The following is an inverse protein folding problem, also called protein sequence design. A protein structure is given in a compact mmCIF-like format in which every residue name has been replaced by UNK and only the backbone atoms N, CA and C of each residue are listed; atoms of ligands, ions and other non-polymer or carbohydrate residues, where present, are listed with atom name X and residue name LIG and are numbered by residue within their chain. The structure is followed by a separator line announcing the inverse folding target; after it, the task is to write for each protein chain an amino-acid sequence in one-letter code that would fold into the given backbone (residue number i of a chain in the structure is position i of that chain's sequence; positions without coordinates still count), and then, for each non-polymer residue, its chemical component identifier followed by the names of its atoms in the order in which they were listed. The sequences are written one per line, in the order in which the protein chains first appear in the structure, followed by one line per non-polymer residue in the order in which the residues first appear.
data_IF_708597671000
#
_entry.id   IF_708597671000
#
_cell.length_a   1.000
_cell.length_b   1.000
_cell.length_c   1.000
_cell.angle_alpha   90.00
_cell.angle_beta   90.00
_cell.angle_gamma   90.00
#
_symmetry.space_group_name_H-M   'P 1'
#
loop_
_entity.id
_entity.type
_entity.pdbx_description
1 polymer ?
#
# COMPACT_ATOMS: atom_id res chain seq x y z
N UNK A 1 12.21 -21.46 -5.56
CA UNK A 1 11.84 -20.33 -6.48
C UNK A 1 12.72 -20.76 -7.56
N UNK A 2 12.26 -20.00 -8.90
CA UNK A 2 13.18 -20.56 -9.90
C UNK A 2 13.67 -18.90 -10.74
N UNK A 3 13.64 -17.92 -9.72
CA UNK A 3 13.76 -16.55 -10.13
C UNK A 3 14.42 -16.13 -9.21
N UNK A 4 15.91 -15.24 -9.62
CA UNK A 4 17.02 -14.65 -8.74
C UNK A 4 17.00 -13.16 -9.14
N UNK A 5 16.47 -12.87 -9.88
CA UNK A 5 16.72 -11.00 -10.73
C UNK A 5 14.88 -10.80 -11.03
N UNK A 6 14.83 -9.68 -10.96
CA UNK A 6 13.86 -8.22 -11.01
C UNK A 6 12.89 -8.99 -10.44
N UNK A 7 12.82 -9.31 -9.05
CA UNK A 7 11.77 -10.28 -8.40
C UNK A 7 10.65 -9.10 -8.29
N UNK A 8 9.65 -9.54 -7.98
CA UNK A 8 8.44 -8.88 -7.46
C UNK A 8 7.87 -9.68 -6.31
N UNK A 9 8.01 -8.78 -5.29
CA UNK A 9 7.30 -9.82 -3.90
C UNK A 9 6.41 -8.88 -3.69
N UNK A 10 5.52 -9.52 -2.32
CA UNK A 10 4.12 -8.99 -1.86
C UNK A 10 4.54 -9.35 -0.25
N UNK A 11 4.61 -8.67 0.43
CA UNK A 11 4.48 -8.51 1.86
C UNK A 11 3.02 -8.18 2.49
N UNK A 12 2.77 -9.08 3.41
CA UNK A 12 1.58 -8.98 4.03
C UNK A 12 2.50 -8.49 5.60
N UNK A 13 2.33 -7.09 6.06
CA UNK A 13 2.99 -7.08 7.44
C UNK A 13 1.74 -7.13 7.82
N UNK A 14 1.05 -8.10 9.03
CA UNK A 14 -0.25 -8.07 9.84
C UNK A 14 0.44 -7.66 11.05
N UNK A 15 -0.15 -7.46 11.81
CA UNK A 15 -0.38 -7.10 13.53
C UNK A 15 0.48 -8.58 13.99
N UNK A 16 -0.29 -9.74 14.28
CA UNK A 16 -0.09 -11.06 14.82
C UNK A 16 1.11 -12.01 13.81
N UNK A 17 0.78 -11.99 12.58
CA UNK A 17 1.17 -12.72 11.56
C UNK A 17 1.78 -11.67 11.08
N UNK A 18 2.36 -12.49 9.62
CA UNK A 18 2.99 -11.97 8.32
C UNK A 18 3.13 -12.91 7.62
N UNK A 19 2.94 -12.55 6.34
CA UNK A 19 3.42 -13.83 5.26
C UNK A 19 4.21 -13.19 3.82
N UNK A 20 5.01 -13.76 3.01
CA UNK A 20 5.70 -13.48 1.98
C UNK A 20 5.30 -14.02 0.77
N UNK A 21 4.68 -13.18 -0.48
CA UNK A 21 4.78 -14.17 -1.49
C UNK A 21 5.55 -13.26 -2.88
N UNK A 22 5.88 -14.40 -3.90
CA UNK A 22 6.81 -13.65 -4.98
C UNK A 22 6.12 -13.99 -6.32
N UNK A 23 6.61 -13.28 -7.55
CA UNK A 23 5.36 -13.41 -8.33
C UNK A 23 6.08 -14.77 -9.18
N UNK A 24 5.45 -15.66 -9.37
CA UNK A 24 6.27 -16.78 -10.36
C UNK A 24 5.84 -16.49 -12.13
N UNK A 25 6.65 -15.69 -12.49
CA UNK A 25 6.45 -15.47 -14.04
C UNK A 25 6.04 -16.82 -15.01
N UNK A 26 6.72 -18.39 -14.21
CA UNK A 26 6.09 -19.19 -15.23
C UNK A 26 4.59 -19.60 -14.95
N UNK A 27 4.80 -19.48 -13.75
CA UNK A 27 2.89 -19.96 -13.27
C UNK A 27 1.93 -18.58 -13.92
N UNK A 28 2.65 -17.39 -13.62
CA UNK A 28 1.98 -15.82 -14.22
C UNK A 28 1.10 -15.85 -13.13
N UNK A 29 1.48 -16.13 -11.57
CA UNK A 29 0.73 -15.81 -10.60
C UNK A 29 1.36 -15.78 -9.26
N UNK A 30 1.29 -15.01 -8.36
CA UNK A 30 1.94 -14.69 -7.14
C UNK A 30 1.66 -16.04 -6.28
N UNK A 31 2.52 -16.27 -5.82
CA UNK A 31 2.72 -17.55 -5.08
C UNK A 31 3.27 -17.37 -3.66
N UNK A 32 2.54 -17.87 -2.84
CA UNK A 32 2.90 -17.99 -1.54
C UNK A 32 4.05 -18.70 -0.85
N UNK A 33 4.89 -18.51 -0.03
CA UNK A 33 6.49 -18.99 0.48
C UNK A 33 5.85 -19.47 1.75
N UNK A 34 6.25 -20.95 2.06
CA UNK A 34 6.48 -21.28 3.14
C UNK A 34 6.97 -20.99 3.93
N UNK A 35 7.17 -20.96 5.32
CA UNK A 35 7.89 -20.46 6.45
C UNK A 35 9.03 -21.39 6.59
N UNK A 36 8.90 -22.56 6.29
CA UNK A 36 9.47 -23.73 6.64
C UNK A 36 9.33 -24.72 4.87
N UNK A 37 10.24 -24.98 4.81
CA UNK A 37 10.16 -25.81 3.22
C UNK A 37 9.67 -26.67 3.98
N UNK A 38 8.87 -27.13 2.82
CA UNK A 38 7.90 -28.75 2.67
C UNK A 38 7.01 -28.72 3.84
N UNK A 39 6.54 -27.50 4.50
CA UNK A 39 5.23 -27.36 4.86
C UNK A 39 4.14 -26.60 4.59
N UNK A 40 2.90 -26.41 4.93
CA UNK A 40 1.87 -25.64 4.62
C UNK A 40 1.58 -24.63 5.65
N UNK A 41 2.75 -24.18 6.06
CA UNK A 41 2.72 -23.12 6.82
C UNK A 41 3.08 -21.87 6.21
N UNK A 42 2.43 -20.93 6.11
CA UNK A 42 2.49 -20.05 5.63
C UNK A 42 2.88 -18.55 6.45
N UNK A 43 2.01 -18.85 7.68
CA UNK A 43 2.01 -17.34 8.44
C UNK A 43 3.08 -18.08 9.36
N UNK A 44 4.26 -16.93 9.70
CA UNK A 44 5.06 -15.90 9.90
C UNK A 44 4.65 -14.97 11.50
N UNK A 45 5.24 -15.41 12.49
CA UNK A 45 4.95 -14.47 13.51
C UNK A 45 5.79 -13.32 13.22
N UNK A 46 4.68 -11.88 13.58
CA UNK A 46 5.73 -10.77 13.45
C UNK A 46 6.16 -9.92 14.37
N UNK A 47 7.14 -11.13 14.37
CA UNK A 47 8.38 -10.89 15.82
C UNK A 47 9.49 -10.87 15.10
N UNK A 48 10.52 -9.79 16.19
CA UNK A 48 11.82 -9.95 16.01
C UNK A 48 12.67 -10.20 17.43
N UNK A 49 13.77 -10.67 17.25
CA UNK A 49 14.46 -11.25 18.41
C UNK A 49 16.30 -10.78 18.04
N UNK A 50 16.39 -10.09 18.93
CA UNK A 50 17.56 -9.79 19.18
C UNK A 50 18.82 -10.76 19.46
N UNK A 51 19.52 -11.55 19.13
CA UNK A 51 20.26 -12.74 19.32
C UNK A 51 21.67 -12.61 20.00
N UNK A 52 21.55 -12.43 21.82
CA UNK A 52 22.89 -12.23 22.09
C UNK A 52 24.01 -12.26 22.07
N UNK A 53 24.57 -13.95 21.65
CA UNK A 53 25.39 -14.69 21.44
C UNK A 53 26.14 -14.29 20.14
N UNK A 54 24.89 -14.35 18.97
CA UNK A 54 25.55 -14.05 17.35
C UNK A 54 25.64 -12.68 17.00
N UNK A 55 24.98 -11.49 17.64
CA UNK A 55 25.04 -10.34 17.40
C UNK A 55 24.36 -9.87 16.38
N UNK A 56 23.37 -10.45 16.14
CA UNK A 56 22.93 -10.17 14.94
C UNK A 56 20.58 -10.29 15.33
N UNK A 57 20.08 -10.39 14.25
CA UNK A 57 18.38 -10.45 14.13
C UNK A 57 17.82 -11.72 13.40
N UNK A 58 16.79 -11.98 13.92
CA UNK A 58 16.22 -13.12 13.76
C UNK A 58 14.49 -12.54 13.64
N UNK A 59 13.62 -13.44 12.83
CA UNK A 59 12.07 -13.03 12.89
C UNK A 59 11.46 -14.43 12.61
N UNK A 60 9.93 -13.82 13.37
CA UNK A 60 9.34 -15.20 13.27
C UNK A 60 9.33 -16.13 14.27
N UNK A 61 8.85 -17.93 13.56
CA UNK A 61 9.19 -18.32 14.59
C UNK A 61 10.70 -18.97 15.10
N UNK A 62 11.83 -18.69 14.62
CA UNK A 62 13.03 -18.38 14.94
C UNK A 62 12.95 -17.41 16.00
N UNK A 63 12.45 -16.07 15.99
CA UNK A 63 12.47 -15.16 16.77
C UNK A 63 11.67 -15.49 18.53
N UNK A 64 11.04 -16.40 18.10
CA UNK A 64 10.03 -16.57 19.34
C UNK A 64 10.83 -18.02 20.01
N UNK A 65 11.57 -18.77 19.20
CA UNK A 65 12.45 -19.56 19.45
C UNK A 65 13.47 -19.23 20.74
N UNK A 66 14.25 -18.44 20.35
CA UNK A 66 15.94 -17.75 20.41
C UNK A 66 15.81 -16.36 21.77
N UNK A 67 14.16 -16.30 21.75
CA UNK A 67 14.03 -15.54 22.67
C UNK A 67 13.51 -16.21 24.59
N UNK A 68 12.98 -17.48 23.30
CA UNK A 68 12.30 -18.79 24.78
C UNK A 68 13.54 -19.45 25.13
N UNK A 69 14.40 -20.26 24.64
CA UNK A 69 14.95 -21.00 24.70
C UNK A 69 16.65 -20.66 24.80
N UNK A 70 17.12 -19.41 24.17
CA UNK A 70 18.21 -18.94 23.97
C UNK A 70 18.67 -17.56 24.64
N UNK A 71 17.63 -17.05 25.35
CA UNK A 71 17.62 -15.87 25.76
C UNK A 71 18.24 -14.20 25.28
N UNK A 72 17.28 -14.50 23.82
CA UNK A 72 17.12 -13.44 23.05
C UNK A 72 16.66 -12.19 23.54
N UNK A 73 16.14 -11.10 22.94
CA UNK A 73 15.44 -9.57 23.22
C UNK A 73 14.40 -9.95 22.49
N UNK A 74 13.13 -10.48 23.00
CA UNK A 74 12.13 -10.39 21.47
C UNK A 74 11.22 -9.01 21.61
N UNK A 75 11.09 -9.01 20.54
CA UNK A 75 10.20 -7.66 19.80
C UNK A 75 8.67 -8.49 19.62
N UNK A 76 7.98 -8.39 20.13
CA UNK A 76 6.52 -9.47 19.48
C UNK A 76 5.56 -7.93 18.66
N UNK A 77 5.64 -7.16 18.90
CA UNK A 77 4.81 -6.31 18.45
C UNK A 77 5.00 -5.40 17.75
N UNK A 78 5.73 -5.54 16.41
CA UNK A 78 6.32 -4.55 15.22
C UNK A 78 5.50 -3.91 14.75
N UNK A 79 4.38 -4.31 14.93
CA UNK A 79 3.14 -3.62 14.12
C UNK A 79 2.97 -2.53 15.02
N UNK A 80 2.88 -1.96 16.79
CA UNK A 80 2.77 -0.98 16.96
C UNK A 80 4.25 0.10 16.80
N UNK A 81 5.55 -1.36 17.21
CA UNK A 81 6.42 0.13 16.36
C UNK A 81 6.68 0.28 15.57
N UNK A 82 6.18 -0.08 14.36
CA UNK A 82 5.97 0.54 12.95
C UNK A 82 5.35 1.75 12.92
N UNK A 83 4.22 1.80 14.07
CA UNK A 83 3.45 3.67 14.53
C UNK A 83 4.32 4.36 14.91
N UNK A 84 4.98 4.08 15.89
CA UNK A 84 5.76 5.00 16.88
C UNK A 84 6.84 5.68 15.94
N UNK A 85 7.49 6.61 16.77
CA UNK A 85 8.22 7.77 16.73
C UNK A 85 9.25 7.65 17.75
N UNK A 86 9.12 6.72 18.93
CA UNK A 86 9.91 6.43 19.76
C UNK A 86 10.74 5.74 19.71
N UNK A 87 12.50 5.81 20.43
CA UNK A 87 13.12 4.48 20.64
C UNK A 87 12.75 3.58 21.18
N UNK A 88 13.17 2.42 20.81
CA UNK A 88 12.52 0.88 21.16
C UNK A 88 14.23 0.54 22.08
N UNK A 89 14.45 0.24 22.90
CA UNK A 89 15.43 -0.12 23.95
C UNK A 89 15.45 -1.99 23.64
N UNK A 90 16.60 -2.15 23.28
CA UNK A 90 16.77 -3.59 22.72
C UNK A 90 18.25 -4.08 23.41
N UNK A 91 18.40 -4.72 24.27
CA UNK A 91 19.75 -5.10 24.82
C UNK A 91 20.76 -3.87 24.81
N UNK A 92 20.33 -2.91 25.41
CA UNK A 92 20.93 -2.13 26.18
C UNK A 92 21.18 -0.91 25.12
N UNK A 93 21.27 -1.33 23.58
CA UNK A 93 21.08 -0.04 22.53
C UNK A 93 19.18 0.24 22.32
N UNK A 94 19.73 1.77 22.38
CA UNK A 94 18.15 2.79 21.59
C UNK A 94 18.54 2.08 20.12
N UNK A 95 17.23 1.61 19.90
CA UNK A 95 16.71 1.44 18.42
C UNK A 95 15.77 2.43 17.97
N UNK A 96 16.16 3.05 16.67
CA UNK A 96 14.85 3.95 16.08
C UNK A 96 14.11 2.40 15.56
N UNK A 97 12.48 2.73 15.00
CA UNK A 97 11.53 1.76 15.03
C UNK A 97 12.03 1.62 13.66
N UNK A 98 12.16 2.40 12.48
CA UNK A 98 12.78 1.63 11.32
C UNK A 98 13.91 0.89 11.09
N UNK A 99 14.93 1.01 12.14
CA UNK A 99 15.37 0.24 12.31
C UNK A 99 15.00 -1.31 12.58
N UNK A 100 14.78 -2.02 13.28
CA UNK A 100 13.82 -3.06 13.54
C UNK A 100 13.38 -3.01 12.97
N UNK A 101 12.02 -2.77 11.91
CA UNK A 101 11.70 -2.69 10.76
C UNK A 101 12.58 -3.02 9.64
N UNK A 102 13.81 -2.62 9.45
CA UNK A 102 14.60 -2.96 8.19
C UNK A 102 14.98 -4.26 8.68
N UNK A 103 15.77 -4.59 9.43
CA UNK A 103 16.12 -6.22 10.17
C UNK A 103 14.54 -7.35 9.87
N UNK A 104 13.39 -6.70 10.41
CA UNK A 104 12.35 -7.50 9.93
C UNK A 104 12.51 -7.94 8.65
N UNK A 105 12.09 -6.89 7.56
CA UNK A 105 11.94 -7.31 6.16
C UNK A 105 12.75 -7.82 6.00
N UNK A 106 14.18 -7.49 6.17
CA UNK A 106 15.54 -8.26 5.71
C UNK A 106 14.94 -9.74 5.80
N UNK A 107 14.63 -10.05 7.32
CA UNK A 107 14.54 -11.18 7.55
C UNK A 107 13.51 -12.17 6.52
N UNK A 108 12.33 -10.92 6.27
CA UNK A 108 11.16 -11.71 5.90
C UNK A 108 11.82 -12.36 4.04
N UNK A 109 12.63 -11.35 3.50
CA UNK A 109 13.23 -11.15 2.14
C UNK A 109 13.94 -12.39 2.13
N UNK A 110 15.12 -13.06 3.43
CA UNK A 110 15.88 -14.30 3.36
C UNK A 110 15.13 -15.17 3.45
N UNK A 111 13.78 -15.64 3.56
CA UNK A 111 13.52 -16.96 3.80
C UNK A 111 13.26 -16.79 1.95
N UNK A 112 12.86 -16.02 1.05
CA UNK A 112 13.17 -16.25 -0.67
C UNK A 112 14.38 -17.51 -1.12
N UNK A 113 15.75 -17.24 0.02
CA UNK A 113 16.47 -18.35 -0.41
C UNK A 113 17.62 -17.66 -1.39
N UNK A 114 17.27 -16.31 -1.48
CA UNK A 114 18.20 -15.76 -2.92
C UNK A 114 19.54 -15.07 -2.19
N UNK A 115 20.19 -15.05 -2.38
CA UNK A 115 21.56 -13.75 -2.30
C UNK A 115 21.37 -12.65 -2.98
N UNK A 116 21.78 -11.20 -2.04
CA UNK A 116 21.90 -10.32 -1.77
C UNK A 116 20.27 -10.07 -2.42
N UNK A 117 19.24 -10.25 -1.86
CA UNK A 117 17.86 -9.95 -2.84
C UNK A 117 17.39 -8.85 -3.14
N UNK A 118 17.46 -7.77 -1.99
CA UNK A 118 18.09 -6.62 -2.22
C UNK A 118 18.01 -5.77 -3.14
N UNK A 119 19.25 -6.34 -4.22
CA UNK A 119 19.41 -5.93 -5.27
C UNK A 119 18.90 -6.52 -6.66
N UNK A 120 17.90 -7.50 -6.45
CA UNK A 120 16.98 -7.77 -7.38
C UNK A 120 15.54 -7.94 -7.38
N UNK A 121 15.72 -6.99 -6.51
CA UNK A 121 14.55 -6.81 -5.85
C UNK A 121 13.57 -5.49 -7.48
N UNK A 122 12.30 -5.73 -8.08
CA UNK A 122 12.04 -4.93 -8.98
C UNK A 122 10.82 -3.74 -8.20
N UNK A 123 9.96 -5.03 -7.53
CA UNK A 123 9.22 -4.32 -6.75
C UNK A 123 8.65 -5.16 -5.46
N UNK A 124 9.00 -4.62 -4.70
CA UNK A 124 8.43 -4.67 -3.02
C UNK A 124 6.90 -4.27 -2.52
N UNK A 125 6.17 -5.00 -2.65
CA UNK A 125 5.04 -3.85 -2.49
C UNK A 125 4.76 -4.72 -0.78
N UNK A 126 4.36 -3.85 0.12
CA UNK A 126 4.19 -4.21 1.30
C UNK A 126 2.63 -3.67 1.76
N UNK A 127 1.90 -4.59 2.45
CA UNK A 127 0.58 -4.70 2.56
C UNK A 127 0.19 -4.57 4.28
N UNK A 128 -0.27 -3.43 4.89
CA UNK A 128 -0.89 -3.23 5.79
C UNK A 128 -2.41 -3.07 6.10
N UNK A 129 -3.03 -3.04 7.31
CA UNK A 129 -4.07 -3.23 7.66
C UNK A 129 -4.68 -1.43 7.23
N UNK A 130 -4.23 -0.65 8.09
CA UNK A 130 -4.39 0.44 7.72
C UNK A 130 -2.89 1.33 7.99
N UNK A 131 -3.01 2.34 6.80
CA UNK A 131 -1.81 3.50 6.52
C UNK A 131 -1.70 4.35 6.96
N UNK A 132 -0.61 4.99 7.99
CA UNK A 132 -0.50 6.43 8.45
C UNK A 132 0.42 6.74 8.40
N UNK A 133 0.92 8.05 8.64
CA UNK A 133 1.90 8.69 8.36
C UNK A 133 3.47 8.44 8.63
N UNK A 134 3.34 8.08 9.96
CA UNK A 134 4.56 7.57 10.88
C UNK A 134 5.04 5.98 10.13
N UNK A 135 4.03 5.03 10.27
CA UNK A 135 3.82 3.80 9.92
C UNK A 135 5.02 3.51 7.97
N UNK A 136 4.20 4.96 7.71
CA UNK A 136 4.71 5.56 6.15
C UNK A 136 6.00 5.56 6.06
N UNK A 137 6.67 6.29 6.95
CA UNK A 137 8.08 7.31 6.74
C UNK A 137 9.08 5.79 7.48
N UNK A 138 8.99 5.08 8.13
CA UNK A 138 8.98 3.92 8.91
C UNK A 138 8.93 2.99 7.77
N UNK A 139 8.56 2.65 7.15
CA UNK A 139 9.09 1.48 6.45
C UNK A 139 10.07 2.20 5.14
N UNK A 140 9.36 3.67 4.60
CA UNK A 140 10.38 4.12 3.28
C UNK A 140 11.99 3.87 4.02
N UNK A 141 11.90 4.32 4.57
CA UNK A 141 13.67 4.04 6.24
C UNK A 141 13.90 2.92 6.22
N UNK A 142 13.02 2.27 6.49
CA UNK A 142 13.79 0.33 6.03
C UNK A 142 14.08 0.01 4.99
N UNK A 143 13.02 0.33 4.65
CA UNK A 143 13.59 0.14 2.76
C UNK A 143 14.98 0.69 1.93
N UNK A 144 15.26 2.05 2.32
CA UNK A 144 15.84 2.71 2.08
C UNK A 144 17.53 2.50 2.87
N UNK A 145 16.95 2.00 3.99
CA UNK A 145 18.29 1.31 4.67
C UNK A 145 18.56 0.23 3.95
N UNK A 146 17.82 -0.78 3.76
CA UNK A 146 18.09 -2.00 2.80
C UNK A 146 18.59 -2.06 1.43
N UNK A 147 19.12 -0.89 1.23
CA UNK A 147 19.54 -0.54 -0.44
C UNK A 147 17.80 -0.42 -1.58
N UNK A 148 16.71 -0.68 -1.21
CA UNK A 148 16.01 -0.86 -1.87
C UNK A 148 15.04 0.88 -2.28
N UNK A 149 15.34 0.64 -3.50
CA UNK A 149 14.82 2.25 -4.63
C UNK A 149 13.48 2.55 -3.62
N UNK A 150 13.45 3.83 -3.83
CA UNK A 150 11.93 4.39 -3.51
C UNK A 150 10.93 3.86 -4.03
N UNK A 151 10.97 4.07 -5.81
CA UNK A 151 10.27 4.16 -7.08
C UNK A 151 9.87 2.60 -6.87
N UNK A 152 10.83 1.49 -5.80
CA UNK A 152 10.51 -0.24 -5.96
C UNK A 152 10.03 -0.37 -4.80
N UNK A 153 9.96 0.03 -3.75
CA UNK A 153 8.90 0.63 -2.20
C UNK A 153 7.74 0.76 -2.58
N UNK A 154 6.70 0.13 -2.36
CA UNK A 154 5.32 0.29 -2.83
C UNK A 154 4.37 -0.14 -1.75
N UNK A 155 3.87 0.84 -0.95
CA UNK A 155 2.76 1.05 0.70
C UNK A 155 1.59 0.61 0.02
N UNK A 156 0.90 -0.18 0.41
CA UNK A 156 -0.78 -0.08 0.20
C UNK A 156 -1.52 -0.72 1.86
N UNK A 157 -2.85 -0.29 1.69
CA UNK A 157 -3.61 -1.11 2.56
C UNK A 157 -4.35 -2.48 2.16
N UNK A 158 -4.70 -2.84 3.32
CA UNK A 158 -5.61 -4.22 2.75
C UNK A 158 -6.44 -4.47 2.05
N UNK A 159 -7.28 -2.79 2.01
CA UNK A 159 -8.46 -2.95 0.74
C UNK A 159 -7.90 -3.08 -0.60
N UNK A 160 -6.79 -2.41 -1.11
CA UNK A 160 -6.13 -2.22 -2.18
C UNK A 160 -5.56 -3.28 -2.17
N UNK A 161 -4.93 -4.28 -1.47
CA UNK A 161 -4.60 -5.72 -1.43
C UNK A 161 -5.79 -6.71 -1.68
N UNK A 162 -6.50 -6.50 -1.51
CA UNK A 162 -7.92 -7.57 -1.72
C UNK A 162 -8.42 -6.92 -3.02
N UNK A 163 -8.44 -6.20 -3.75
CA UNK A 163 -8.52 -5.27 -4.65
C UNK A 163 -7.80 -6.10 -5.65
N UNK A 164 -6.65 -5.67 -5.82
CA UNK A 164 -5.62 -7.06 -6.38
C UNK A 164 -5.53 -8.06 -6.56
N UNK A 165 -5.74 -8.85 -5.61
CA UNK A 165 -5.74 -10.13 -5.49
C UNK A 165 -6.99 -11.15 -5.88
N UNK A 166 -7.98 -10.03 -5.46
CA UNK A 166 -9.84 -10.18 -6.61
C UNK A 166 -9.39 -10.28 -7.88
N UNK A 167 -9.39 -9.34 -8.63
CA UNK A 167 -9.25 -8.83 -10.00
C UNK A 167 -7.83 -9.48 -10.85
N UNK A 168 -7.34 -9.72 -10.37
CA UNK A 168 -5.95 -10.68 -11.58
C UNK A 168 -6.63 -12.06 -10.90
N UNK A 169 -7.31 -12.79 -10.29
CA UNK A 169 -8.28 -14.11 -10.37
C UNK A 169 -9.00 -13.89 -11.64
N UNK A 170 -9.40 -15.33 -12.24
CA UNK A 170 -10.14 -15.60 -13.52
C UNK A 170 -11.39 -14.48 -13.36
N UNK A 171 -11.94 -14.47 -14.57
CA UNK A 171 -12.96 -13.51 -14.75
C UNK A 171 -14.27 -14.18 -13.88
N UNK A 172 -14.88 -14.88 -13.54
CA UNK A 172 -15.71 -15.90 -13.59
C UNK A 172 -15.56 -15.58 -11.99
N UNK A 173 -14.74 -15.57 -10.96
CA UNK A 173 -14.92 -15.16 -9.78
C UNK A 173 -15.37 -13.65 -8.98
N UNK A 174 -15.19 -12.34 -10.27
CA UNK A 174 -15.43 -11.36 -9.71
C UNK A 174 -15.82 -10.48 -11.11
N UNK A 175 -16.71 -11.08 -11.87
CA UNK A 175 -17.54 -10.45 -13.09
C UNK A 175 -18.49 -9.67 -12.54
N UNK A 176 -19.27 -9.85 -11.17
CA UNK A 176 -20.21 -8.99 -10.07
C UNK A 176 -19.43 -8.84 -8.81
N UNK A 177 -20.58 -8.27 -8.08
CA UNK A 177 -19.94 -8.07 -6.54
C UNK A 177 -19.15 -9.46 -5.77
N UNK A 178 -18.00 -8.59 -5.18
CA UNK A 178 -17.35 -9.85 -4.31
C UNK A 178 -17.64 -9.71 -2.83
N UNK A 179 -17.97 -10.61 -2.43
CA UNK A 179 -17.97 -10.48 -0.94
C UNK A 179 -16.64 -10.68 0.17
N UNK A 180 -16.56 -9.71 1.04
CA UNK A 180 -15.35 -10.11 1.72
C UNK A 180 -15.70 -9.96 3.02
N UNK A 181 -15.49 -11.59 3.85
CA UNK A 181 -15.58 -11.70 5.36
C UNK A 181 -14.11 -11.71 6.55
N UNK A 182 -13.60 -10.80 6.81
CA UNK A 182 -13.03 -10.10 7.86
C UNK A 182 -12.91 -10.93 9.52
N UNK A 183 -12.42 -12.05 10.06
CA UNK A 183 -12.96 -12.96 11.39
C UNK A 183 -11.10 -11.97 12.39
N UNK A 184 -11.78 -11.20 13.41
CA UNK A 184 -11.10 -11.54 14.52
C UNK A 184 -11.33 -12.13 15.51
N UNK A 185 -11.07 -12.98 15.97
CA UNK A 185 -12.14 -14.31 16.83
C UNK A 185 -13.70 -13.92 16.45
N UNK A 186 -14.11 -13.45 17.37
CA UNK A 186 -15.21 -13.84 17.63
C UNK A 186 -16.29 -11.91 16.63
N UNK A 187 -15.18 -11.15 16.06
CA UNK A 187 -15.34 -10.02 15.68
C UNK A 187 -15.64 -10.12 14.04
N UNK A 188 -16.63 -9.59 13.27
CA UNK A 188 -17.20 -10.41 11.76
C UNK A 188 -17.06 -8.93 11.20
N UNK A 189 -16.30 -8.71 10.26
CA UNK A 189 -16.21 -7.24 9.42
C UNK A 189 -16.63 -8.16 8.37
N UNK A 190 -17.55 -7.58 7.47
CA UNK A 190 -18.10 -7.48 5.93
C UNK A 190 -17.43 -6.40 5.13
N UNK A 191 -17.38 -6.12 3.89
CA UNK A 191 -17.47 -5.20 3.36
C UNK A 191 -17.47 -6.05 1.74
N UNK A 192 -18.29 -5.24 0.95
CA UNK A 192 -18.60 -5.37 -0.50
C UNK A 192 -17.63 -4.77 -1.64
N UNK A 193 -17.08 -5.33 -2.39
CA UNK A 193 -16.18 -4.98 -3.51
C UNK A 193 -17.39 -4.94 -4.89
N UNK A 194 -17.55 -3.69 -5.67
CA UNK A 194 -18.95 -3.24 -6.17
C UNK A 194 -18.08 -2.53 -7.63
N UNK A 195 -18.44 -3.36 -8.72
CA UNK A 195 -17.65 -2.66 -10.09
C UNK A 195 -18.62 -1.63 -10.57
N UNK A 196 -18.71 -0.59 -11.52
CA UNK A 196 -20.09 0.28 -12.15
C UNK A 196 -19.43 0.49 -13.55
N UNK A 197 -19.85 -0.91 -14.42
CA UNK A 197 -20.24 -0.86 -15.59
C UNK A 197 -20.34 0.26 -16.42
N UNK A 198 -20.96 1.17 -16.05
CA UNK A 198 -21.53 2.36 -16.79
C UNK A 198 -20.43 3.20 -17.14
N UNK A 199 -19.15 2.78 -16.54
CA UNK A 199 -18.33 4.32 -16.82
C UNK A 199 -17.20 3.50 -17.54
N UNK A 200 -16.31 4.26 -18.46
CA UNK A 200 -14.73 3.74 -18.48
C UNK A 200 -13.83 4.91 -18.32
N UNK A 201 -12.74 4.31 -17.67
CA UNK A 201 -12.41 3.27 -17.14
C UNK A 201 -13.51 2.90 -15.97
N UNK A 202 -13.65 1.38 -15.74
CA UNK A 202 -14.87 0.88 -14.51
C UNK A 202 -13.97 1.22 -13.13
N UNK A 203 -14.97 1.81 -12.25
CA UNK A 203 -14.85 2.11 -11.10
C UNK A 203 -14.76 1.26 -10.19
N UNK A 204 -14.27 0.66 -9.61
CA UNK A 204 -13.80 -0.61 -8.52
C UNK A 204 -13.87 0.29 -7.11
N UNK A 205 -14.87 -0.26 -6.23
CA UNK A 205 -14.52 0.26 -4.78
C UNK A 205 -15.10 -0.81 -3.66
N UNK A 206 -14.37 -0.87 -2.73
CA UNK A 206 -15.34 -1.52 -1.68
C UNK A 206 -16.00 -0.46 -0.40
N UNK A 207 -17.24 -1.02 -0.50
CA UNK A 207 -18.07 -0.09 0.30
C UNK A 207 -17.55 0.26 1.64
N UNK A 208 -18.45 0.53 2.62
CA UNK A 208 -17.63 1.23 4.24
C UNK A 208 -18.75 -0.42 4.69
N UNK A 209 -18.06 -0.80 5.38
CA UNK A 209 -17.65 -2.17 6.41
C UNK A 209 -18.99 -2.14 7.00
N UNK A 210 -19.43 -3.53 7.40
CA UNK A 210 -20.95 -3.49 8.43
C UNK A 210 -19.86 -4.88 9.05
N UNK A 211 -20.21 -4.45 10.55
CA UNK A 211 -19.69 -5.37 11.37
C UNK A 211 -20.68 -5.65 12.99
N UNK A 212 -20.53 -7.03 13.16
CA UNK A 212 -21.15 -7.82 14.22
C UNK A 212 -19.94 -8.47 14.93
N UNK A 213 -20.44 -9.12 16.05
CA UNK A 213 -19.79 -9.73 17.11
C UNK A 213 -20.85 -11.17 17.31
N UNK A 214 -20.41 -11.82 17.22
CA UNK A 214 -20.91 -13.38 17.17
C UNK A 214 -20.98 -13.97 18.74
N UNK A 215 -21.88 -14.72 18.90
CA UNK A 215 -21.87 -15.38 20.04
C UNK A 215 -21.04 -16.46 20.61
N UNK A 216 -19.91 -16.56 21.71
CA UNK A 216 -19.17 -17.82 22.00
C UNK A 216 -20.22 -19.08 22.22
N UNK A 217 -21.28 -18.89 22.71
CA UNK A 217 -21.92 -20.38 22.08
C UNK A 217 -22.07 -20.55 20.73
N UNK A 218 -21.53 -21.54 20.26
CA UNK A 218 -21.21 -22.40 19.03
C UNK A 218 -22.89 -22.56 18.60
N UNK A 219 -23.66 -22.98 19.16
CA UNK A 219 -24.93 -23.31 18.11
C UNK A 219 -25.74 -21.82 17.84
N UNK A 220 -25.57 -20.76 18.77
CA UNK A 220 -26.12 -19.22 18.84
C UNK A 220 -24.92 -18.31 17.75
N UNK A 221 -23.64 -18.94 17.75
CA UNK A 221 -22.78 -18.51 16.98
C UNK A 221 -22.77 -18.88 15.39
N UNK A 222 -23.25 -20.22 15.23
CA UNK A 222 -23.52 -20.19 13.62
C UNK A 222 -25.27 -19.42 12.92
N UNK A 223 -26.29 -19.31 14.47
CA UNK A 223 -27.40 -18.47 13.75
C UNK A 223 -27.13 -17.30 13.79
N UNK A 224 -26.18 -16.62 14.67
CA UNK A 224 -25.86 -14.81 14.60
C UNK A 224 -25.16 -15.15 12.78
N UNK A 225 -24.15 -16.06 12.76
CA UNK A 225 -23.24 -15.65 11.65
C UNK A 225 -24.21 -15.76 10.38
N UNK A 226 -25.48 -16.75 10.34
CA UNK A 226 -26.14 -16.99 9.64
C UNK A 226 -26.82 -15.51 9.00
N UNK A 227 -27.60 -15.06 10.30
CA UNK A 227 -28.21 -13.82 10.27
C UNK A 227 -27.39 -12.15 9.70
N UNK A 228 -26.38 -12.76 9.86
CA UNK A 228 -24.99 -11.74 9.71
C UNK A 228 -25.31 -11.72 7.57
N UNK A 229 -24.85 -13.55 7.58
CA UNK A 229 -24.93 -13.48 5.96
C UNK A 229 -25.99 -13.06 5.67
N UNK A 230 -27.51 -13.16 5.86
CA UNK A 230 -28.41 -13.12 5.15
C UNK A 230 -28.40 -11.48 5.06
N UNK A 231 -28.04 -10.47 6.08
CA UNK A 231 -28.34 -9.47 5.85
C UNK A 231 -27.45 -8.97 4.97
N UNK A 232 -26.24 -9.09 5.08
CA UNK A 232 -25.19 -8.48 4.36
C UNK A 232 -25.44 -8.82 2.81
N UNK A 233 -25.57 -10.11 2.53
CA UNK A 233 -25.69 -10.47 0.81
C UNK A 233 -26.55 -10.24 0.40
N UNK A 234 -27.80 -9.98 1.23
CA UNK A 234 -29.05 -9.71 0.84
C UNK A 234 -30.12 -10.87 0.09
N UNK A 235 -30.39 -9.50 -1.60
CA UNK A 235 -30.69 -10.07 -2.70
C UNK A 235 -29.90 -10.04 -3.87
N UNK A 236 -28.61 -9.54 -3.25
CA UNK A 236 -27.38 -9.31 -4.67
C UNK A 236 -26.73 -10.23 -5.17
N UNK A 237 -26.42 -10.03 -6.11
CA UNK A 237 -25.47 -11.03 -6.96
C UNK A 237 -24.18 -11.19 -6.75
N UNK A 238 -23.47 -12.01 -6.18
CA UNK A 238 -21.94 -12.31 -6.11
C UNK A 238 -21.48 -13.31 -6.61
N UNK A 239 -20.20 -12.91 -7.55
CA UNK A 239 -19.31 -14.43 -8.21
C UNK A 239 -18.68 -15.11 -7.36
N UNK A 240 -18.15 -14.23 -6.04
CA UNK A 240 -17.54 -15.19 -4.79
C UNK A 240 -17.31 -14.29 -2.95
N UNK A 241 -17.07 -15.21 -3.14
CA UNK A 241 -17.15 -14.39 -1.13
C UNK A 241 -15.31 -15.12 -1.01
N UNK A 242 -15.27 -14.07 -0.20
CA UNK A 242 -13.39 -14.30 -0.12
C UNK A 242 -13.79 -14.29 1.78
N UNK A 243 -13.07 -15.57 2.91
CA UNK A 243 -13.28 -14.95 4.12
C UNK A 243 -11.77 -15.36 4.70
N UNK A 244 -11.23 -14.30 5.13
CA UNK A 244 -9.88 -14.75 6.11
C UNK A 244 -10.03 -14.32 7.24
N UNK A 245 -9.06 -14.36 8.41
CA UNK A 245 -8.80 -14.57 10.00
C UNK A 245 -8.90 -15.79 11.03
N UNK A 246 -8.62 -15.29 11.82
CA UNK A 246 -8.80 -17.12 12.87
C UNK A 246 -10.34 -17.16 13.57
N UNK A 247 -11.18 -16.83 13.53
CA UNK A 247 -12.98 -17.05 13.66
C UNK A 247 -13.24 -18.19 12.99
N UNK A 248 -13.47 -18.16 11.91
CA UNK A 248 -13.98 -19.17 11.25
C UNK A 248 -13.50 -21.03 10.76
N UNK A 249 -14.46 -21.35 11.13
CA UNK A 249 -14.23 -22.81 11.24
C UNK A 249 -15.31 -23.59 10.60
N UNK A 250 -15.61 -23.93 9.95
CA UNK A 250 -16.43 -25.30 9.12
C UNK A 250 -17.03 -26.22 10.11
N UNK A 251 -16.54 -26.50 11.13
CA UNK A 251 -17.49 -27.28 12.50
C UNK A 251 -18.38 -26.82 12.42
N UNK A 252 -17.96 -25.06 13.02
CA UNK A 252 -18.98 -24.50 13.81
C UNK A 252 -20.54 -24.04 12.71
N UNK A 253 -19.80 -23.49 11.45
CA UNK A 253 -20.78 -22.64 10.52
C UNK A 253 -21.58 -23.48 9.71
N UNK A 254 -22.06 -24.02 10.14
CA UNK A 254 -23.01 -25.68 9.75
C UNK A 254 -24.25 -25.03 8.63
N UNK A 255 -24.79 -24.08 8.89
CA UNK A 255 -25.86 -23.63 8.79
C UNK A 255 -25.61 -22.15 7.41
N UNK A 256 -24.69 -21.49 8.44
CA UNK A 256 -23.61 -20.39 7.46
C UNK A 256 -22.93 -20.66 6.23
N UNK A 257 -22.50 -21.75 6.49
CA UNK A 257 -21.93 -22.40 4.65
C UNK A 257 -22.97 -22.82 3.94
N UNK A 258 -23.98 -23.26 4.31
CA UNK A 258 -24.86 -23.80 2.90
C UNK A 258 -25.26 -22.52 1.71
N UNK A 259 -25.72 -20.59 3.20
CA UNK A 259 -26.19 -20.24 2.42
C UNK A 259 -25.02 -19.04 2.20
N UNK A 260 -23.60 -19.24 2.13
CA UNK A 260 -22.34 -18.62 1.77
C UNK A 260 -22.41 -19.05 0.07
N UNK A 261 -22.74 -20.90 0.00
CA UNK A 261 -22.33 -21.47 -0.89
C UNK A 261 -23.72 -21.65 -1.96
N UNK A 262 -24.85 -20.53 -1.23
CA UNK A 262 -26.25 -20.68 -2.34
C UNK A 262 -25.95 -20.72 -3.53
N UNK A 263 -26.68 -20.88 -4.32
CA UNK A 263 -26.37 -21.47 -5.99
C UNK A 263 -25.36 -20.94 -6.53
N UNK A 264 -24.42 -21.97 -6.14
CA UNK A 264 -23.17 -22.38 -6.21
C UNK A 264 -22.13 -21.45 -6.30
N UNK A 265 -22.05 -20.22 -5.60
CA UNK A 265 -21.32 -19.24 -5.18
C UNK A 265 -19.72 -19.94 -4.73
N UNK A 266 -18.40 -19.17 -5.16
CA UNK A 266 -17.48 -19.46 -4.58
C UNK A 266 -17.08 -19.01 -3.10
N UNK A 267 -16.90 -20.00 -2.58
CA UNK A 267 -16.23 -19.17 -1.24
C UNK A 267 -14.73 -19.33 -1.24
N UNK A 268 -13.86 -18.92 -0.47
CA UNK A 268 -12.32 -19.23 -0.66
C UNK A 268 -12.07 -18.44 0.80
N UNK A 269 -11.69 -19.83 1.58
CA UNK A 269 -11.25 -19.59 2.89
C UNK A 269 -9.48 -19.14 2.65
N UNK A 270 -8.63 -18.47 3.19
CA UNK A 270 -7.75 -18.57 3.23
C UNK A 270 -6.76 -17.14 3.91
N UNK A 271 -5.72 -17.10 4.50
CA UNK A 271 -5.37 -15.40 4.80
C UNK A 271 -4.05 -15.21 4.14
N UNK A 272 -3.36 -15.76 2.74
CA UNK A 272 -2.65 -15.15 1.99
C UNK A 272 -3.09 -14.30 0.96
N UNK A 273 -4.46 -13.96 1.40
CA UNK A 273 -5.53 -12.72 0.42
C UNK A 273 -4.25 -11.37 -0.31
N UNK A 274 -3.88 -10.73 0.78
CA UNK A 274 -3.07 -9.51 1.67
C UNK A 274 -1.95 -10.05 0.49
N UNK A 275 -0.80 -10.62 0.89
CA UNK A 275 0.60 -11.13 0.52
C UNK A 275 0.53 -11.44 -1.09
N UNK A 276 -0.59 -12.14 -1.62
CA UNK A 276 -0.97 -12.47 -2.65
C UNK A 276 -1.23 -10.78 -3.53
N UNK A 277 -2.21 -10.42 -2.65
CA UNK A 277 -2.59 -8.99 -3.38
C UNK A 277 -1.30 -8.30 -3.68
N UNK A 278 -0.64 -8.02 -2.32
CA UNK A 278 0.64 -6.82 -2.72
C UNK A 278 1.40 -7.72 -3.96
N UNK A 279 1.92 -8.93 -3.90
CA UNK A 279 2.66 -9.31 -4.96
C UNK A 279 2.03 -9.16 -6.23
N UNK A 280 0.32 -9.13 -6.54
CA UNK A 280 -0.48 -8.85 -7.49
C UNK A 280 -0.30 -7.90 -8.04
N UNK A 281 -0.34 -6.73 -6.94
CA UNK A 281 -0.30 -5.27 -7.17
C UNK A 281 1.07 -5.06 -7.91
N UNK A 282 2.09 -5.55 -7.59
CA UNK A 282 3.69 -5.20 -8.05
C UNK A 282 3.97 -5.72 -9.44
N UNK A 283 3.20 -7.04 -9.81
CA UNK A 283 2.96 -7.65 -11.15
C UNK A 283 1.90 -6.90 -12.00
N UNK A 284 0.96 -6.04 -11.71
CA UNK A 284 0.19 -5.26 -12.56
C UNK A 284 0.92 -4.14 -12.87
N UNK A 285 1.10 -3.58 -11.94
CA UNK A 285 2.05 -2.09 -12.05
C UNK A 285 3.25 -2.26 -13.35
N UNK A 286 3.95 -3.72 -13.15
CA UNK A 286 5.30 -3.63 -13.94
C UNK A 286 5.52 -4.75 -15.03
N UNK A 287 4.17 -5.04 -14.99
CA UNK A 287 4.42 -6.32 -16.01
C UNK A 287 3.49 -6.56 -16.92
N UNK A 288 2.12 -6.96 -15.93
CA UNK A 288 0.96 -7.58 -16.55
C UNK A 288 -0.67 -6.81 -17.72
N UNK A 289 -0.07 -5.51 -16.44
CA UNK A 289 -1.32 -4.34 -16.98
C UNK A 289 -2.78 -4.83 -17.31
N UNK A 290 -2.86 -6.01 -16.69
CA UNK A 290 -4.60 -6.81 -17.21
C UNK A 290 -5.79 -5.23 -16.80
N UNK A 291 -5.55 -4.84 -15.48
CA UNK A 291 -6.53 -4.02 -14.83
C UNK A 291 -6.47 -2.68 -15.82
N UNK A 292 -5.70 -1.92 -16.78
CA UNK A 292 -5.99 -0.73 -17.39
C UNK A 292 -7.50 0.15 -17.40
N UNK A 293 -8.38 -0.99 -17.65
CA UNK A 293 -9.73 -0.54 -18.04
C UNK A 293 -10.37 -0.52 -16.55
N UNK A 294 -10.11 -0.62 -15.55
CA UNK A 294 -10.56 -0.72 -14.23
C UNK A 294 -9.50 0.26 -13.40
N UNK A 295 -10.38 0.89 -12.36
CA UNK A 295 -9.73 1.98 -11.54
C UNK A 295 -10.27 1.79 -10.35
N UNK A 296 -9.55 1.20 -9.40
CA UNK A 296 -9.82 1.27 -7.88
C UNK A 296 -9.68 2.74 -7.34
N UNK A 297 -11.16 2.58 -6.51
CA UNK A 297 -11.60 3.88 -5.93
C UNK A 297 -11.25 3.79 -3.68
N UNK A 298 -10.58 4.59 -3.72
CA UNK A 298 -10.39 4.40 -2.55
C UNK A 298 -9.93 5.63 -1.85
N UNK A 299 -10.03 6.01 -0.39
CA UNK A 299 -10.15 7.35 -0.05
C UNK A 299 -8.33 7.48 0.32
N UNK A 300 -8.14 6.27 0.36
CA UNK A 300 -6.22 6.42 0.49
C UNK A 300 -5.90 7.02 -0.77
N UNK A 301 -6.33 7.05 -1.64
CA UNK A 301 -5.45 7.33 -3.33
C UNK A 301 -5.94 8.64 -3.61
N UNK A 302 -4.87 9.23 -4.49
CA UNK A 302 -4.96 10.73 -5.23
C UNK A 302 -5.50 9.91 -6.29
N UNK A 303 -7.01 11.35 -6.81
CA UNK A 303 -7.90 10.88 -8.15
C UNK A 303 -7.49 11.93 -8.58
N UNK A 304 -6.20 12.42 -8.49
CA UNK A 304 -5.88 13.53 -9.60
C UNK A 304 -4.49 13.85 -9.91
N UNK A 305 -4.27 13.25 -11.15
CA UNK A 305 -3.27 14.09 -11.77
C UNK A 305 -2.52 15.23 -12.10
N UNK A 306 -1.39 15.55 -11.60
CA UNK A 306 -0.94 16.94 -11.67
C UNK A 306 -0.08 16.47 -12.36
N UNK A 307 0.46 17.89 -13.43
CA UNK A 307 1.96 18.21 -14.24
C UNK A 307 1.99 19.53 -14.81
N UNK A 308 2.93 20.29 -15.67
CA UNK A 308 2.74 21.35 -16.20
C UNK A 308 3.48 21.19 -17.70
N UNK A 309 2.68 21.84 -18.36
CA UNK A 309 3.36 22.53 -19.58
C UNK A 309 4.93 23.21 -19.41
N UNK A 310 5.91 22.25 -19.73
CA UNK A 310 7.01 23.07 -19.55
C UNK A 310 8.03 22.99 -20.46
N UNK A 311 9.35 23.52 -20.44
CA UNK A 311 10.19 23.24 -21.87
C UNK A 311 11.36 22.61 -21.31
N UNK A 312 11.22 21.14 -21.95
CA UNK A 312 12.63 20.16 -21.40
C UNK A 312 13.21 19.77 -22.59
N UNK A 313 14.71 20.54 -22.45
CA UNK A 313 15.51 20.50 -23.52
C UNK A 313 15.83 21.16 -24.52
N UNK A 314 14.51 22.53 -24.50
CA UNK A 314 14.61 23.01 -25.50
C UNK A 314 12.64 22.53 -26.13
N UNK A 315 12.39 21.88 -25.87
CA UNK A 315 10.98 20.98 -26.31
C UNK A 315 9.84 21.41 -25.49
N UNK A 316 8.69 21.93 -26.05
CA UNK A 316 7.64 22.00 -25.17
C UNK A 316 6.72 20.59 -24.83
N UNK A 317 6.87 20.56 -23.42
CA UNK A 317 6.38 19.00 -22.99
C UNK A 317 5.80 19.11 -21.69
N UNK A 318 4.53 18.22 -21.85
CA UNK A 318 4.03 17.89 -20.41
C UNK A 318 4.55 17.37 -19.62
N UNK A 319 5.22 17.70 -18.26
CA UNK A 319 6.04 17.01 -17.10
C UNK A 319 5.05 16.58 -16.25
N UNK A 320 4.75 15.52 -16.23
CA UNK A 320 3.78 14.68 -15.16
C UNK A 320 4.43 15.11 -13.63
N UNK A 321 3.39 15.77 -12.64
CA UNK A 321 4.31 15.76 -11.36
C UNK A 321 3.81 14.48 -10.35
N UNK A 322 2.72 14.41 -10.28
CA UNK A 322 1.79 13.39 -9.58
C UNK A 322 0.83 12.90 -10.56
N UNK A 323 1.05 11.37 -10.18
CA UNK A 323 -0.52 10.39 -10.82
C UNK A 323 -1.19 10.26 -10.16
N UNK A 324 -2.22 10.07 -10.87
CA UNK A 324 -3.42 9.62 -9.97
C UNK A 324 -3.72 7.81 -9.75
N UNK A 325 -4.08 7.62 -8.74
CA UNK A 325 -4.17 6.09 -8.44
C UNK A 325 -2.70 5.64 -7.84
N UNK A 326 -2.19 6.65 -7.02
CA UNK A 326 -1.26 6.35 -6.04
C UNK A 326 -1.55 6.88 -4.85
N UNK A 327 -1.48 5.90 -3.70
CA UNK A 327 -1.40 6.11 -2.85
C UNK A 327 -0.65 7.60 -1.90
N UNK A 328 -1.84 8.57 -1.03
CA UNK A 328 -1.16 9.98 -1.13
C UNK A 328 -0.39 10.13 -0.11
N UNK A 329 0.39 9.38 0.48
CA UNK A 329 1.28 9.38 1.61
C UNK A 329 2.87 9.17 0.72
N UNK A 330 2.52 8.48 -0.79
CA UNK A 330 3.64 8.26 -1.67
C UNK A 330 4.02 9.21 -2.67
N UNK A 331 2.58 10.41 -2.64
CA UNK A 331 2.33 11.36 -3.36
C UNK A 331 3.43 12.44 -3.20
N UNK A 332 4.18 12.43 -4.00
CA UNK A 332 5.33 13.27 -3.53
C UNK A 332 5.93 13.86 -5.31
N UNK A 333 6.09 15.14 -5.44
CA UNK A 333 7.18 15.51 -6.37
C UNK A 333 8.16 16.44 -5.91
N UNK A 334 9.22 16.86 -6.21
CA UNK A 334 10.29 17.04 -6.05
C UNK A 334 11.05 17.43 -7.26
N UNK A 335 10.58 18.73 -7.84
CA UNK A 335 11.32 19.58 -9.29
C UNK A 335 11.87 20.73 -9.18
N UNK A 336 13.36 21.24 -10.07
CA UNK A 336 14.12 22.11 -9.88
C UNK A 336 13.74 22.84 -11.42
N UNK A 337 12.95 23.94 -11.46
CA UNK A 337 12.68 24.65 -12.79
C UNK A 337 13.05 25.88 -13.06
N UNK A 338 13.33 26.68 -14.29
CA UNK A 338 13.60 28.00 -14.50
C UNK A 338 12.46 28.73 -14.94
N UNK A 339 12.65 29.69 -14.31
CA UNK A 339 11.20 31.00 -15.03
C UNK A 339 11.36 31.63 -15.97
N UNK A 340 10.48 31.24 -16.94
CA UNK A 340 10.29 32.15 -18.21
C UNK A 340 9.41 33.49 -18.29
N UNK A 341 9.98 34.48 -18.06
CA UNK A 341 9.20 35.65 -17.98
C UNK A 341 7.90 35.78 -17.33
N UNK A 342 7.54 34.94 -16.04
CA UNK A 342 6.49 34.55 -15.00
C UNK A 342 6.65 34.98 -13.94
N UNK A 343 5.87 35.29 -13.05
CA UNK A 343 5.78 35.30 -12.30
C UNK A 343 4.66 34.28 -11.27
N UNK A 344 3.98 33.03 -11.81
CA UNK A 344 3.55 32.27 -11.51
C UNK A 344 3.19 30.94 -11.85
N UNK A 345 3.22 30.11 -10.80
CA UNK A 345 3.00 28.24 -11.64
C UNK A 345 1.48 27.72 -11.78
N UNK A 346 1.83 27.33 -13.28
CA UNK A 346 0.43 26.91 -13.68
C UNK A 346 0.34 25.38 -13.80
N UNK A 347 -0.44 24.86 -12.81
CA UNK A 347 -0.47 23.73 -12.84
C UNK A 347 -1.46 22.88 -13.64
N UNK A 348 -1.49 21.99 -14.20
CA UNK A 348 -2.42 21.36 -15.29
C UNK A 348 -3.00 20.17 -15.05
N UNK A 349 -4.27 19.94 -13.96
CA UNK A 349 -4.95 19.08 -13.21
C UNK A 349 -5.97 18.06 -13.62
N UNK A 350 -6.01 16.95 -13.85
CA UNK A 350 -6.79 15.85 -14.70
C UNK A 350 -7.19 15.14 -13.32
N UNK A 351 -8.29 15.56 -12.83
CA UNK A 351 -9.55 14.33 -11.84
C UNK A 351 -9.69 13.24 -12.59
N UNK A 352 -9.85 11.76 -12.09
CA UNK A 352 -9.60 10.51 -12.78
C UNK A 352 -11.47 10.51 -13.43
N UNK A 353 -12.37 11.62 -12.56
CA UNK A 353 -14.34 10.95 -13.22
C UNK A 353 -14.40 12.23 -14.64
N UNK A 354 -13.36 13.06 -14.57
CA UNK A 354 -13.52 14.38 -15.25
C UNK A 354 -12.54 13.78 -16.68
N UNK A 355 -13.28 14.53 -17.62
CA UNK A 355 -12.73 14.68 -19.03
C UNK A 355 -12.05 15.93 -19.33
N UNK A 356 -11.95 16.75 -18.17
CA UNK A 356 -11.59 17.97 -19.08
C UNK A 356 -10.48 18.48 -18.10
N UNK A 357 -9.31 18.85 -18.80
CA UNK A 357 -8.36 19.61 -17.93
C UNK A 357 -8.38 20.84 -17.30
N UNK A 358 -7.89 21.28 -15.93
CA UNK A 358 -8.14 21.92 -15.44
C UNK A 358 -6.93 23.00 -15.34
N UNK A 359 -6.50 24.47 -15.35
CA UNK A 359 -5.60 24.99 -14.94
C UNK A 359 -5.27 25.90 -13.76
N UNK A 360 -4.74 24.88 -12.94
CA UNK A 360 -4.85 25.96 -11.49
C UNK A 360 -3.23 26.56 -11.36
N UNK A 361 -3.82 28.07 -11.05
CA UNK A 361 -2.49 29.00 -10.87
C UNK A 361 -2.25 28.84 -9.49
N UNK A 362 -1.06 29.19 -9.17
CA UNK A 362 -0.48 29.68 -7.76
C UNK A 362 0.81 30.63 -7.98
N UNK A 363 0.07 32.08 -7.47
CA UNK A 363 1.10 33.34 -7.80
C UNK A 363 1.80 33.22 -6.96
N UNK A 364 3.39 33.86 -7.05
CA UNK A 364 4.66 33.87 -5.90
C UNK A 364 4.54 36.00 -5.79
N UNK A 365 3.75 36.51 -4.84
CA UNK A 365 4.13 37.35 -4.78
C UNK A 365 5.25 37.90 -3.98
N UNK A 366 5.89 38.65 -4.49
CA UNK A 366 7.04 39.50 -4.11
C UNK A 366 8.22 38.67 -4.72
N UNK A 367 8.17 38.00 -5.82
CA UNK A 367 9.39 37.16 -6.35
C UNK A 367 9.93 38.72 -7.25
N UNK A 368 11.69 38.32 -6.47
CA UNK A 368 12.89 39.37 -7.34
C UNK A 368 12.44 39.48 -8.65
N UNK A 369 12.66 40.85 -9.01
CA UNK A 369 12.49 41.44 -10.23
C UNK A 369 13.96 41.14 -11.26
N UNK A 370 13.95 39.59 -11.99
CA UNK A 370 15.52 39.57 -12.53
C UNK A 370 15.39 39.73 -14.14
N UNK A 371 16.48 40.25 -14.92
CA UNK A 371 16.48 39.60 -16.29
C UNK A 371 15.68 37.88 -16.33
N UNK A 372 15.12 37.57 -17.77
CA UNK A 372 14.53 36.42 -18.26
C UNK A 372 15.31 35.73 -17.67
N UNK A 373 14.62 34.16 -17.50
CA UNK A 373 15.87 32.92 -17.28
C UNK A 373 16.87 33.10 -16.64
N UNK A 374 16.74 33.91 -15.18
CA UNK A 374 17.77 33.82 -13.76
C UNK A 374 17.24 33.72 -13.18
N UNK A 375 16.00 33.34 -13.46
CA UNK A 375 14.81 32.55 -11.85
C UNK A 375 14.95 31.28 -11.63
N UNK A 376 15.63 30.58 -11.18
CA UNK A 376 16.09 28.78 -10.48
C UNK A 376 14.80 28.64 -9.20
N UNK A 377 13.83 28.01 -9.21
CA UNK A 377 12.91 27.76 -8.20
C UNK A 377 12.85 26.11 -7.96
N UNK A 378 12.82 25.76 -6.83
CA UNK A 378 12.66 23.94 -6.24
C UNK A 378 10.86 24.61 -5.74
N UNK A 379 10.53 23.35 -6.54
CA UNK A 379 9.08 23.44 -6.35
C UNK A 379 8.68 21.61 -5.99
N UNK A 380 8.27 21.28 -4.63
CA UNK A 380 7.83 20.55 -4.23
C UNK A 380 6.36 20.23 -3.61
N UNK A 381 6.14 19.44 -3.92
CA UNK A 381 4.45 18.98 -4.28
C UNK A 381 4.50 17.61 -3.25
N UNK A 382 3.66 17.52 -2.14
CA UNK A 382 3.27 16.79 -1.37
C UNK A 382 1.90 16.79 -0.68
N UNK A 383 1.51 15.45 -0.81
CA UNK A 383 -0.13 15.34 -0.80
C UNK A 383 -0.05 15.39 1.30
N UNK A 384 -1.03 15.53 1.84
CA UNK A 384 -1.10 15.96 3.42
C UNK A 384 -2.48 15.38 3.98
N UNK A 385 -2.95 14.92 2.99
CA UNK A 385 -4.55 14.13 2.90
C UNK A 385 -4.74 13.72 1.37
N UNK A 386 -5.38 12.71 1.22
CA UNK A 386 -6.12 12.31 0.00
C UNK A 386 -6.52 13.53 -1.10
N UNK A 387 -7.35 14.48 -0.51
CA UNK A 387 -7.79 15.36 -1.09
C UNK A 387 -7.15 16.83 -1.01
N UNK A 388 -5.90 16.89 -0.05
CA UNK A 388 -5.11 18.18 0.14
C UNK A 388 -3.53 17.62 -0.43
N UNK A 389 -3.13 18.84 -1.38
CA UNK A 389 -1.53 19.11 -1.49
C UNK A 389 -1.02 20.39 -1.36
N UNK A 390 0.06 19.98 -0.60
CA UNK A 390 0.75 21.27 -0.25
C UNK A 390 1.93 21.21 -1.04
N UNK A 391 1.93 22.81 -1.87
CA UNK A 391 2.82 22.90 -2.61
C UNK A 391 4.14 23.80 -1.78
N UNK A 392 5.03 23.79 -2.13
CA UNK A 392 6.00 24.38 -1.24
C UNK A 392 7.44 24.89 -2.69
N UNK A 393 7.50 26.74 -2.65
CA UNK A 393 8.12 26.77 -3.82
C UNK A 393 9.79 27.85 -3.01
N UNK A 394 10.42 27.58 -3.43
CA UNK A 394 11.28 28.10 -2.73
C UNK A 394 12.17 29.06 -3.75
N UNK A 395 12.75 30.34 -3.54
CA UNK A 395 13.91 30.64 -4.80
C UNK A 395 15.06 30.14 -4.47
N UNK A 396 15.61 29.90 -5.35
CA UNK A 396 17.13 29.33 -4.80
C UNK A 396 18.65 30.15 -5.94
N UNK A 397 17.71 31.23 -6.82
CA UNK A 397 18.21 32.73 -7.53
C UNK A 397 18.66 31.96 -8.70
N UNK A 398 19.77 31.95 -9.47
CA UNK A 398 20.97 31.58 -10.42
C UNK A 398 22.23 31.53 -10.15
N UNK A 399 22.62 31.22 -9.14
CA UNK A 399 23.85 30.91 -8.78
C UNK A 399 24.71 32.62 -8.44
N UNK A 400 25.96 33.08 -8.45
CA UNK A 400 26.29 33.92 -7.86
C UNK A 400 25.88 35.27 -8.35
N UNK A 401 25.98 35.45 -9.56
CA UNK A 401 25.04 36.32 -10.60
C UNK A 401 23.79 36.94 -10.21
N UNK A 402 22.94 36.16 -9.70
CA UNK A 402 21.60 35.99 -9.22
C UNK A 402 21.56 35.50 -7.44
N UNK A 403 21.90 36.21 -6.54
CA UNK A 403 21.17 34.99 -5.06
C UNK A 403 20.30 34.83 -5.40
N UNK A 404 19.83 33.51 -4.53
CA UNK A 404 18.87 33.04 -3.56
C UNK A 404 17.96 34.22 -3.11
N UNK A 405 16.91 35.01 -3.03
CA UNK A 405 16.08 35.53 -2.27
C UNK A 405 15.98 35.57 -0.41
N UNK A 406 16.43 33.84 -0.20
CA UNK A 406 15.65 33.80 0.81
C UNK A 406 13.94 33.32 0.93
N UNK A 407 13.36 33.48 -0.38
CA UNK A 407 11.54 33.59 -0.46
C UNK A 407 11.27 31.95 -0.41
N UNK A 408 10.01 31.67 0.26
CA UNK A 408 9.65 30.65 0.42
C UNK A 408 7.98 30.75 0.17
N UNK A 409 7.25 30.26 -0.67
CA UNK A 409 6.06 30.32 -0.68
C UNK A 409 5.06 29.06 -0.45
N UNK A 410 4.39 28.64 0.35
CA UNK A 410 3.54 27.84 0.90
C UNK A 410 2.37 28.03 0.32
N UNK A 411 1.46 26.47 -0.32
CA UNK A 411 -0.27 27.07 -0.55
C UNK A 411 -0.83 25.30 -0.41
N UNK A 412 -1.90 25.41 0.25
CA UNK A 412 -2.35 24.09 0.17
C UNK A 412 -3.82 24.36 -0.55
N UNK A 413 -3.85 23.04 -1.60
CA UNK A 413 -4.36 22.98 -2.87
C UNK A 413 -5.53 21.97 -2.65
N UNK A 414 -6.39 22.08 -3.05
CA UNK A 414 -7.92 21.22 -2.90
C UNK A 414 -8.20 21.11 -4.46
N UNK A 415 -7.59 19.80 -5.46
CA UNK A 415 -7.62 20.15 -6.57
C UNK A 415 -8.63 20.42 -7.54
N UNK A 416 -10.05 19.61 -6.48
CA UNK A 416 -11.44 19.81 -7.06
C UNK A 416 -11.65 20.74 -7.04
N UNK A 417 -11.75 21.88 -5.85
CA UNK A 417 -12.59 23.21 -5.24
C UNK A 417 -12.20 24.42 -6.05
N UNK A 418 -10.87 24.35 -7.12
CA UNK A 418 -10.53 25.53 -7.55
C UNK A 418 -9.88 26.00 -5.89
N UNK A 419 -8.54 26.57 -6.73
CA UNK A 419 -7.95 27.94 -5.88
C UNK A 419 -8.18 28.99 -5.01
N UNK A 420 -8.76 29.57 -4.19
CA UNK A 420 -9.31 30.76 -3.98
C UNK A 420 -8.14 32.09 -3.75
#
# INVERSE_FOLDING_TARGET
MNETKDLIIGIDFGKEYSQICYYDRKADEPRSLPVKVGSSQFEMPTSLCRRLEQGDYCVGLEAEYFAREKGGFLISDLYAVSKSRERVTVAEEQKEPWELLAYYIRGMLNLLGVADVEKNIRALVISVETLDAVQVDNLQKACGFLGILKECCILQDYEESFYYYVMTQKIETWNRSVGWYSFRDRHVTFRRMVMNAGNKPVPVMLETPVETDLSEDMEQRDADFYAFVQNTLGKELYSSIQINGDGFDQEWAKKSVKLLCYQKRKVFYGNNLFARGACAAGAERLITHRLRDYRYMSRSLVLTSVGMEMRVMGAPTYYPLIEAGRNWYESSADIELILDDTDELVFVVEHMSESERRHVVMKLPGLPQRPNRTTRLSVLLRYVAAEECCITVKDLGFGEMFPASGKEWKETTRWQEGIA
#
